data_IF_670086205020
#
_entry.id   IF_670086205020
#
_cell.length_a   1.000
_cell.length_b   1.000
_cell.length_c   1.000
_cell.angle_alpha   90.00
_cell.angle_beta   90.00
_cell.angle_gamma   90.00
#
_symmetry.space_group_name_H-M   'P 1'
#
loop_
_entity.id
_entity.type
_entity.pdbx_description
1 polymer ?
#
# COMPACT_ATOMS: atom_id res chain seq x y z
N UNK A 1 12.84 2.16 -11.17
CA UNK A 1 12.02 1.52 -9.95
C UNK A 1 12.16 1.36 -9.06
N UNK A 2 11.16 2.42 -8.77
CA UNK A 2 10.90 2.10 -7.29
C UNK A 2 11.11 0.69 -6.54
N UNK A 3 12.08 0.70 -5.31
CA UNK A 3 12.47 -0.87 -4.65
C UNK A 3 10.96 -1.28 -4.18
N UNK A 4 10.02 -0.52 -3.59
CA UNK A 4 9.09 -1.15 -3.01
C UNK A 4 8.23 -1.82 -4.65
N UNK A 5 7.99 -0.82 -5.58
CA UNK A 5 7.33 -1.56 -6.80
C UNK A 5 7.89 -2.82 -7.09
N UNK A 6 9.38 -2.78 -7.14
CA UNK A 6 10.04 -3.97 -7.71
C UNK A 6 9.58 -5.46 -6.96
N UNK A 7 9.20 -5.21 -5.64
CA UNK A 7 8.86 -6.16 -4.90
C UNK A 7 7.22 -6.58 -4.84
N UNK A 8 6.47 -5.95 -5.35
CA UNK A 8 5.38 -5.69 -5.55
C UNK A 8 5.29 -6.65 -6.93
N UNK A 9 5.79 -6.22 -8.19
CA UNK A 9 6.09 -7.18 -9.31
C UNK A 9 6.34 -7.96 -9.05
N UNK A 10 7.43 -8.73 -8.49
CA UNK A 10 8.01 -9.60 -8.53
C UNK A 10 6.80 -10.30 -7.49
N UNK A 11 6.04 -9.95 -6.65
CA UNK A 11 4.89 -10.69 -5.99
C UNK A 11 3.70 -11.18 -6.95
N UNK A 12 3.46 -10.63 -8.10
CA UNK A 12 2.54 -10.83 -9.24
C UNK A 12 3.25 -11.70 -9.89
N UNK A 13 4.46 -11.86 -10.41
CA UNK A 13 4.66 -12.81 -10.89
C UNK A 13 4.88 -14.00 -10.55
N UNK A 14 5.01 -14.01 -9.19
CA UNK A 14 4.96 -15.44 -8.32
C UNK A 14 3.59 -15.91 -8.36
N UNK A 15 2.50 -14.82 -7.75
CA UNK A 15 1.08 -15.13 -7.72
C UNK A 15 0.15 -15.28 -9.62
N UNK A 16 1.10 -15.51 -10.40
CA UNK A 16 0.67 -15.01 -11.62
C UNK A 16 -0.60 -13.95 -11.76
N UNK A 17 -0.56 -12.83 -11.45
CA UNK A 17 -1.45 -11.51 -11.56
C UNK A 17 -1.18 -11.25 -12.88
N UNK A 18 -1.54 -10.97 -14.37
CA UNK A 18 -1.59 -10.20 -15.24
C UNK A 18 -1.20 -8.84 -14.93
N UNK A 19 0.21 -8.43 -15.69
CA UNK A 19 0.57 -7.01 -15.25
C UNK A 19 1.16 -6.59 -16.55
N UNK A 20 1.20 -5.34 -16.56
CA UNK A 20 1.67 -4.62 -17.82
C UNK A 20 3.06 -4.78 -17.84
N UNK A 21 3.92 -4.31 -19.00
CA UNK A 21 5.51 -4.47 -19.13
C UNK A 21 6.06 -3.48 -18.13
N UNK A 22 6.53 -3.23 -17.70
CA UNK A 22 7.39 -1.74 -17.16
C UNK A 22 8.05 -0.84 -17.92
N UNK A 23 7.51 0.41 -17.91
CA UNK A 23 7.36 1.40 -18.85
C UNK A 23 6.95 1.68 -19.50
N UNK A 24 5.80 0.29 -19.98
CA UNK A 24 4.60 0.78 -20.81
C UNK A 24 3.03 0.62 -20.40
N UNK A 25 3.01 2.16 -20.10
CA UNK A 25 1.66 2.35 -19.10
C UNK A 25 0.45 1.56 -20.12
N UNK A 26 -0.54 0.98 -19.00
CA UNK A 26 -1.66 0.64 -19.66
C UNK A 26 -2.74 0.98 -18.92
N UNK A 27 -3.55 1.89 -19.43
CA UNK A 27 -5.16 2.03 -19.05
C UNK A 27 -5.40 0.83 -18.35
N UNK A 28 -6.16 0.92 -16.93
CA UNK A 28 -6.84 -0.26 -16.19
C UNK A 28 -8.60 -0.41 -16.67
N UNK A 29 -8.57 -1.40 -17.17
CA UNK A 29 -10.17 -1.41 -17.53
C UNK A 29 -10.89 -1.52 -16.14
N UNK A 30 -12.53 -1.19 -16.34
CA UNK A 30 -13.34 -0.51 -15.00
C UNK A 30 -13.42 -1.52 -14.19
N UNK A 31 -13.64 -2.91 -14.42
CA UNK A 31 -13.60 -3.69 -13.86
C UNK A 31 -12.38 -4.31 -12.74
N UNK A 32 -11.16 -3.97 -13.49
CA UNK A 32 -10.20 -3.54 -12.55
C UNK A 32 -9.71 -3.02 -11.80
N UNK A 33 -10.28 -1.51 -11.82
CA UNK A 33 -10.59 -0.15 -11.21
C UNK A 33 -11.76 -0.82 -9.82
N UNK A 34 -12.91 -0.75 -10.48
CA UNK A 34 -13.84 -1.61 -9.17
C UNK A 34 -12.79 -2.80 -8.01
N UNK A 35 -11.83 -3.46 -9.01
CA UNK A 35 -11.60 -4.69 -7.59
C UNK A 35 -10.40 -4.01 -7.12
N UNK A 36 -10.12 -2.90 -7.68
CA UNK A 36 -8.64 -2.19 -6.24
C UNK A 36 -9.03 -1.45 -5.72
N UNK A 37 -10.21 -0.54 -6.00
CA UNK A 37 -10.85 0.20 -5.01
C UNK A 37 -11.81 -0.48 -3.91
N UNK A 38 -11.91 -1.76 -3.82
CA UNK A 38 -12.85 -2.36 -3.23
C UNK A 38 -11.37 -3.07 -2.61
N UNK A 39 -10.31 -3.37 -3.04
CA UNK A 39 -9.31 -4.15 -2.10
C UNK A 39 -8.37 -2.16 -1.10
N UNK A 40 -8.61 -1.35 -1.57
CA UNK A 40 -8.07 -0.44 -0.70
C UNK A 40 -9.21 0.16 -0.05
N UNK A 41 -10.27 -0.14 0.06
CA UNK A 41 -11.32 0.50 1.02
C UNK A 41 -11.00 -0.91 2.41
N UNK A 42 -10.94 -1.93 1.81
CA UNK A 42 -10.88 -3.47 2.96
C UNK A 42 -9.43 -2.88 3.81
N UNK A 43 -8.47 -2.32 3.24
CA UNK A 43 -7.14 -2.21 3.71
C UNK A 43 -7.07 -0.49 4.79
N UNK A 44 -7.60 -0.08 3.97
CA UNK A 44 -8.13 1.24 4.85
C UNK A 44 -9.09 1.36 5.83
N UNK A 45 -10.32 0.32 5.87
CA UNK A 45 -10.98 -0.20 6.89
C UNK A 45 -9.70 -0.53 8.14
N UNK A 46 -8.93 -1.19 7.77
CA UNK A 46 -7.98 -2.13 8.53
C UNK A 46 -7.80 -0.88 9.06
N UNK A 47 -6.87 -0.49 8.41
CA UNK A 47 -6.01 0.84 8.67
C UNK A 47 -6.93 1.66 9.79
N UNK A 48 -7.96 2.46 9.66
CA UNK A 48 -8.92 3.13 10.72
C UNK A 48 -9.11 2.82 11.97
N UNK A 49 -9.42 1.27 11.83
CA UNK A 49 -9.65 0.63 13.28
C UNK A 49 -8.50 0.72 13.87
N UNK A 50 -7.37 0.08 13.55
CA UNK A 50 -5.86 0.18 13.95
C UNK A 50 -5.86 1.54 14.36
N UNK A 51 -5.85 2.85 13.82
CA UNK A 51 -6.12 4.25 14.38
C UNK A 51 -7.25 4.17 15.55
N UNK A 52 -8.50 3.97 15.77
CA UNK A 52 -9.09 3.64 16.59
C UNK A 52 -8.50 2.94 17.50
N UNK A 53 -7.88 2.03 17.59
CA UNK A 53 -7.44 1.40 19.06
C UNK A 53 -6.26 1.66 19.34
N UNK A 54 -5.13 2.82 18.66
CA UNK A 54 -4.07 3.49 19.12
C UNK A 54 -3.01 2.52 19.31
N UNK A 55 -2.88 1.54 18.53
CA UNK A 55 -2.14 0.65 18.35
C UNK A 55 -0.79 0.99 17.65
N UNK A 56 0.34 1.05 17.87
CA UNK A 56 1.11 1.83 16.73
C UNK A 56 1.73 0.79 15.65
N UNK A 57 1.97 -0.05 16.45
CA UNK A 57 2.59 -1.53 15.74
C UNK A 57 1.51 -1.78 13.64
N UNK A 58 -0.24 -1.32 14.75
CA UNK A 58 -1.23 -2.28 13.62
C UNK A 58 -1.35 -1.19 13.04
N UNK A 59 -1.22 -0.02 13.01
CA UNK A 59 -0.59 1.36 12.38
C UNK A 59 -0.12 1.07 11.05
N UNK A 60 1.51 1.08 12.02
CA UNK A 60 2.67 0.59 10.65
C UNK A 60 2.00 -0.03 9.69
N UNK A 61 1.05 -1.07 10.33
CA UNK A 61 1.23 -2.76 9.45
C UNK A 61 -0.06 -2.28 8.42
N UNK A 62 -1.14 -1.20 8.94
CA UNK A 62 -2.32 -0.89 7.96
C UNK A 62 -1.49 0.02 6.87
N UNK A 63 -0.88 0.88 7.43
CA UNK A 63 0.14 1.74 6.17
C UNK A 63 0.80 0.86 5.67
N UNK A 64 1.65 -0.05 5.78
CA UNK A 64 2.39 -1.21 4.97
C UNK A 64 1.94 -1.71 3.84
N UNK A 65 0.98 -2.14 4.53
CA UNK A 65 -0.48 -3.10 3.39
C UNK A 65 -1.16 -2.22 2.59
N UNK A 66 -1.81 -1.24 3.13
CA UNK A 66 -2.46 0.22 2.04
C UNK A 66 -1.77 0.55 1.17
N UNK A 67 -0.60 0.91 1.35
CA UNK A 67 0.57 1.37 0.34
C UNK A 67 0.99 0.49 -0.92
N UNK A 68 1.46 -1.52 0.11
CA UNK A 68 1.33 -2.50 -0.87
C UNK A 68 -0.14 -2.84 -2.25
N UNK A 69 -1.14 -2.18 -1.70
CA UNK A 69 -2.44 -2.18 -2.15
C UNK A 69 -2.49 -1.34 -3.74
N UNK A 70 -1.57 0.23 -3.10
CA UNK A 70 -1.59 1.16 -3.73
C UNK A 70 -0.99 0.69 -5.36
N UNK A 71 0.67 0.32 -4.52
CA UNK A 71 1.55 -0.15 -5.32
C UNK A 71 1.22 -0.98 -6.60
N UNK A 72 0.19 -2.00 -6.21
CA UNK A 72 -0.59 -3.28 -6.97
C UNK A 72 -0.81 -2.27 -7.88
N UNK A 73 -1.98 -1.18 -7.87
CA UNK A 73 -2.67 0.08 -9.00
C UNK A 73 -1.13 -0.22 -9.84
N UNK A 74 -0.36 0.45 -9.58
CA UNK A 74 0.63 1.00 -10.14
C UNK A 74 1.25 -0.22 -11.04
N UNK A 75 1.75 -1.09 -10.30
CA UNK A 75 2.42 -2.58 -11.39
C UNK A 75 1.33 -2.75 -12.16
N UNK A 76 0.32 -3.28 -11.93
CA UNK A 76 -0.85 -3.21 -13.01
C UNK A 76 -0.97 -2.86 -14.36
N UNK A 77 -0.56 -1.35 -14.09
CA UNK A 77 -0.75 -0.30 -15.38
C UNK A 77 0.93 -0.70 -15.87
N UNK A 78 2.07 -0.92 -15.20
CA UNK A 78 3.53 -1.09 -16.04
C UNK A 78 3.64 0.15 -15.55
N UNK A 79 3.34 1.16 -14.61
CA UNK A 79 3.83 2.21 -14.67
C UNK A 79 5.07 2.34 -13.63
N UNK A 80 5.63 3.88 -13.18
CA UNK A 80 6.93 3.78 -11.92
C UNK A 80 6.00 4.37 -10.93
N UNK A 81 6.57 4.71 -9.84
CA UNK A 81 6.35 5.68 -8.71
C UNK A 81 6.30 7.15 -9.03
N UNK A 82 5.27 7.45 -8.92
CA UNK A 82 5.36 9.42 -9.50
C UNK A 82 5.83 9.73 -8.14
N UNK A 83 7.00 11.05 -8.37
CA UNK A 83 6.97 11.69 -7.03
C UNK A 83 5.72 12.78 -7.33
N UNK A 84 5.48 12.35 -6.23
CA UNK A 84 4.33 13.89 -5.85
C UNK A 84 4.66 14.99 -4.75
N UNK A 85 4.60 16.07 -5.59
CA UNK A 85 4.97 17.34 -4.39
C UNK A 85 4.52 16.89 -2.89
N UNK A 86 5.59 16.58 -2.00
CA UNK A 86 5.70 16.24 -0.69
C UNK A 86 5.29 18.06 0.53
N UNK A 87 4.50 18.58 0.19
CA UNK A 87 3.83 19.80 0.73
C UNK A 87 2.99 19.69 1.72
N UNK A 88 2.74 18.60 1.98
CA UNK A 88 1.09 18.23 2.71
C UNK A 88 1.71 17.99 4.15
N UNK A 89 2.16 19.27 4.76
CA UNK A 89 1.87 18.99 6.11
C UNK A 89 0.68 18.69 6.47
N UNK A 90 0.86 17.40 7.70
CA UNK A 90 -0.62 16.69 8.15
C UNK A 90 -0.63 17.54 9.66
N UNK A 91 -1.70 18.53 9.85
CA UNK A 91 -1.63 18.80 11.42
C UNK A 91 -1.84 17.07 11.72
N UNK A 92 -1.14 17.17 13.03
CA UNK A 92 -0.71 15.99 13.73
C UNK A 92 -2.00 15.30 14.43
N UNK A 93 -3.12 15.85 14.32
CA UNK A 93 -4.33 15.60 14.45
C UNK A 93 -4.86 14.55 13.97
N UNK A 94 -5.13 13.31 14.15
CA UNK A 94 -5.63 12.38 13.42
C UNK A 94 -6.44 11.74 12.77
N UNK A 95 -7.92 12.63 13.07
CA UNK A 95 -8.92 13.04 12.53
C UNK A 95 -8.50 13.87 11.13
N UNK A 96 -7.13 14.13 11.09
CA UNK A 96 -6.65 15.15 9.68
C UNK A 96 -6.49 13.98 9.05
N UNK A 97 -5.17 12.98 9.73
CA UNK A 97 -5.15 11.90 8.77
C UNK A 97 -5.75 10.67 7.99
N UNK A 98 -7.03 10.80 8.59
CA UNK A 98 -7.61 9.52 8.61
C UNK A 98 -8.77 10.19 7.58
N UNK A 99 -9.13 11.68 7.38
CA UNK A 99 -9.70 12.45 6.56
C UNK A 99 -8.65 12.18 4.84
N UNK A 100 -7.25 12.71 5.08
CA UNK A 100 -6.72 12.88 4.25
C UNK A 100 -6.15 11.46 3.67
N UNK A 101 -6.01 10.32 4.14
CA UNK A 101 -6.45 9.18 3.65
C UNK A 101 -7.39 8.59 2.91
N UNK A 102 -8.71 8.84 3.49
CA UNK A 102 -9.85 8.66 3.09
C UNK A 102 -10.04 9.35 1.60
N UNK A 103 -9.53 10.68 1.43
CA UNK A 103 -9.79 10.96 0.09
C UNK A 103 -8.59 10.94 -1.03
N UNK A 104 -7.86 10.27 -0.38
CA UNK A 104 -6.26 9.44 -1.08
C UNK A 104 -7.20 8.32 -1.71
N UNK A 105 -7.63 7.66 -1.20
CA UNK A 105 -8.44 6.29 -1.44
C UNK A 105 -9.75 6.61 -2.53
N UNK A 106 -10.21 7.17 -2.06
CA UNK A 106 -11.37 7.73 -3.20
C UNK A 106 -11.14 8.06 -4.53
N UNK A 107 -9.89 8.84 -4.21
CA UNK A 107 -8.63 9.39 -5.75
C UNK A 107 -8.58 8.03 -6.82
N UNK A 108 -8.16 6.79 -6.14
CA UNK A 108 -7.94 6.35 -6.64
C UNK A 108 -9.04 5.44 -7.45
N UNK A 109 -10.14 5.56 -7.43
CA UNK A 109 -11.18 5.56 -8.35
C UNK A 109 -10.95 6.31 -9.75
N UNK A 110 -10.08 6.86 -10.27
CA UNK A 110 -9.80 7.58 -11.71
C UNK A 110 -9.25 6.23 -12.34
N UNK A 111 -8.60 5.29 -11.19
CA UNK A 111 -7.66 4.54 -11.89
C UNK A 111 -6.36 5.02 -12.43
N UNK A 112 -5.72 5.97 -12.57
CA UNK A 112 -4.56 6.86 -12.70
C UNK A 112 -3.61 6.36 -11.90
N UNK A 113 -2.41 6.00 -12.29
CA UNK A 113 -1.16 5.32 -11.74
C UNK A 113 -0.68 6.51 -10.68
N UNK A 114 -1.01 8.30 -11.20
CA UNK A 114 -0.51 9.07 -10.22
C UNK A 114 -1.51 9.29 -9.12
N UNK A 115 -2.73 8.59 -8.91
CA UNK A 115 -3.18 8.92 -7.80
C UNK A 115 -3.12 7.69 -6.91
N UNK A 116 -2.61 6.28 -7.47
CA UNK A 116 -2.19 5.09 -6.50
C UNK A 116 -0.94 5.83 -5.92
N UNK A 117 -0.06 6.16 -7.01
CA UNK A 117 1.29 6.69 -6.26
C UNK A 117 1.35 7.62 -5.03
N UNK A 118 0.58 8.74 -5.82
CA UNK A 118 0.11 9.39 -4.44
C UNK A 118 -0.42 9.24 -2.96
N UNK A 119 -1.27 7.90 -2.82
CA UNK A 119 -1.95 7.25 -2.15
C UNK A 119 -0.50 6.33 -1.20
N UNK A 120 0.15 5.66 -2.19
CA UNK A 120 1.71 5.10 -1.59
C UNK A 120 2.25 5.68 -0.61
N UNK A 121 2.86 7.40 -1.37
CA UNK A 121 3.68 8.30 -0.74
C UNK A 121 2.97 8.73 0.33
N UNK A 122 1.83 8.61 0.61
CA UNK A 122 1.26 9.31 2.11
C UNK A 122 1.80 8.29 2.63
N UNK A 123 1.36 6.87 2.44
CA UNK A 123 1.54 6.18 3.43
C UNK A 123 2.88 5.88 3.88
N UNK A 124 3.51 5.87 3.15
CA UNK A 124 5.19 6.16 3.90
C UNK A 124 5.32 7.34 4.11
N UNK A 125 4.91 8.83 3.97
CA UNK A 125 5.27 10.01 4.76
C UNK A 125 4.48 9.48 6.18
N UNK A 126 3.72 9.11 6.40
CA UNK A 126 2.88 8.77 7.38
C UNK A 126 3.74 7.88 8.31
N UNK A 127 4.18 6.90 7.59
CA UNK A 127 5.07 5.97 8.69
C UNK A 127 5.92 6.64 9.67
N UNK A 128 6.74 7.19 8.14
CA UNK A 128 7.82 7.72 8.83
C UNK A 128 7.72 8.97 9.80
N UNK A 129 7.00 9.91 9.29
CA UNK A 129 7.18 11.65 10.02
C UNK A 129 5.86 11.53 11.39
N UNK A 130 5.09 10.55 11.18
CA UNK A 130 3.87 10.37 12.37
C UNK A 130 4.21 9.87 13.48
N UNK A 131 4.52 8.36 12.56
CA UNK A 131 5.10 6.87 13.67
C UNK A 131 6.67 6.97 13.85
N UNK A 132 7.20 7.84 13.21
CA UNK A 132 8.48 7.98 13.22
C UNK A 132 9.36 5.68 13.28
N UNK A 133 8.31 5.87 12.26
CA UNK A 133 8.83 4.09 11.72
C UNK A 133 9.85 4.08 10.35
N UNK A 134 10.40 2.59 10.36
CA UNK A 134 11.05 2.31 9.61
C UNK A 134 10.39 1.31 8.28
N UNK A 135 9.46 2.34 7.59
CA UNK A 135 8.41 1.99 6.83
C UNK A 135 8.98 1.03 5.39
N UNK A 136 10.75 0.70 5.26
CA UNK A 136 10.89 0.14 4.14
C UNK A 136 11.26 -1.13 4.59
N UNK A 137 11.85 -1.30 5.96
CA UNK A 137 11.46 -3.07 7.11
C UNK A 137 10.49 -3.06 6.82
N UNK A 138 9.66 -2.47 7.20
CA UNK A 138 7.74 -3.05 7.54
C UNK A 138 7.50 -3.56 6.24
N UNK A 139 7.45 -2.57 5.07
CA UNK A 139 7.54 -3.62 3.57
C UNK A 139 8.18 -4.70 3.30
N UNK A 140 9.46 -4.81 3.48
CA UNK A 140 9.61 -5.84 3.16
C UNK A 140 9.60 -6.77 4.10
N UNK A 141 8.96 -7.14 5.27
CA UNK A 141 8.91 -8.01 6.45
C UNK A 141 7.43 -8.38 5.81
N UNK A 142 6.64 -7.59 5.26
CA UNK A 142 5.27 -7.82 4.94
C UNK A 142 5.28 -9.07 3.75
N UNK A 143 6.17 -8.18 2.70
CA UNK A 143 6.54 -8.47 0.91
C UNK A 143 7.10 -10.19 1.56
N UNK A 144 7.93 -10.63 2.77
CA UNK A 144 8.37 -11.89 2.43
C UNK A 144 7.47 -13.11 2.96
N UNK A 145 6.34 -12.23 4.14
CA UNK A 145 5.65 -12.77 4.37
C UNK A 145 4.64 -13.41 3.26
N UNK A 146 4.53 -12.63 2.77
CA UNK A 146 3.52 -12.63 1.71
C UNK A 146 3.28 -14.10 0.43
N UNK A 147 5.22 -13.64 0.15
CA UNK A 147 5.89 -14.59 -0.50
C UNK A 147 6.28 -16.19 -0.04
N UNK A 148 6.30 -16.06 1.35
CA UNK A 148 5.93 -17.17 2.50
C UNK A 148 5.04 -18.38 2.47
N UNK A 149 3.71 -17.25 2.26
CA UNK A 149 2.68 -17.68 2.08
C UNK A 149 1.95 -18.41 0.63
N UNK A 150 2.60 -17.48 -0.12
CA UNK A 150 2.66 -18.31 -1.69
C UNK A 150 2.79 -19.63 -1.48
N UNK A 151 4.47 -20.13 -1.20
CA UNK A 151 4.98 -21.30 -1.01
C UNK A 151 4.19 -22.32 -0.42
N UNK A 152 3.57 -22.36 0.50
CA UNK A 152 3.11 -23.15 1.01
C UNK A 152 1.40 -23.38 1.17
N UNK A 153 0.60 -22.24 0.54
CA UNK A 153 -0.39 -22.02 -0.45
C UNK A 153 -0.32 -21.64 -2.14
N UNK A 154 0.04 -22.01 -2.48
CA UNK A 154 -0.36 -21.47 -4.30
C UNK A 154 -1.72 -20.79 -4.71
N UNK A 155 -2.81 -21.13 -3.83
CA UNK A 155 -4.00 -20.11 -3.93
C UNK A 155 -4.22 -19.92 -2.27
N UNK A 156 -3.65 -19.09 -1.87
CA UNK A 156 -4.58 -18.79 -0.53
C UNK A 156 -5.55 -17.90 -1.01
N UNK A 157 -6.24 -17.93 0.49
CA UNK A 157 -7.51 -17.01 0.67
C UNK A 157 -6.68 -15.55 0.62
N UNK A 158 -7.61 -14.35 0.14
CA UNK A 158 -7.28 -13.38 -0.14
C UNK A 158 -6.75 -12.22 0.79
N UNK A 159 -6.81 -12.72 2.06
CA UNK A 159 -5.99 -12.50 3.29
C UNK A 159 -4.70 -12.92 3.69
N UNK A 160 -3.95 -12.52 3.50
CA UNK A 160 -2.25 -12.67 3.99
C UNK A 160 -2.29 -12.46 5.35
N UNK A 161 -1.74 -13.29 6.34
CA UNK A 161 -1.59 -12.87 7.68
C UNK A 161 -0.66 -11.40 7.76
N UNK A 162 -1.30 -10.27 8.28
CA UNK A 162 -0.01 -9.37 8.67
C UNK A 162 1.00 -10.09 9.77
N UNK A 163 2.39 -9.55 9.02
CA UNK A 163 3.43 -9.72 10.36
C UNK A 163 3.19 -8.89 11.54
N UNK A 164 4.03 -9.10 12.29
CA UNK A 164 4.17 -8.09 13.80
C UNK A 164 5.46 -6.95 13.31
N UNK A 165 5.38 -5.92 13.30
CA UNK A 165 6.09 -4.50 12.58
C UNK A 165 6.61 -3.94 14.27
N UNK A 166 6.52 -4.49 14.96
CA UNK A 166 7.28 -3.74 16.22
C UNK A 166 7.94 -3.37 16.13
N UNK A 167 8.80 -4.42 15.60
CA UNK A 167 10.44 -4.66 15.73
C UNK A 167 10.63 -2.77 14.38
N UNK A 168 9.59 -2.63 12.94
CA UNK A 168 10.16 -1.41 12.71
C UNK A 168 9.88 0.07 13.47
N UNK A 169 9.08 0.18 14.80
CA UNK A 169 9.00 1.66 15.37
C UNK A 169 10.48 1.70 15.78
N UNK A 170 10.76 3.16 15.60
CA UNK A 170 11.81 3.90 16.62
C UNK A 170 11.21 4.42 17.89
N UNK A 171 12.50 3.72 19.04
CA UNK A 171 12.13 4.86 20.19
C UNK A 171 11.92 6.45 20.41
#
# INVERSE_FOLDING_TARGET
MNEHLQLVREFHSAYSIPQAEFGQPEPLADMRIIAREALLMEEGSELFNAFKRGEMADILAGLVNLGYAALTGVALQGADVEEADASRKHDRLVIAIVRSLSDKINQCSSGKSTDYSALYRMCEQLARDFLNADFDKGFRVVHDSRMAALEEHPHPSRHFKTPDLSDCLFE
#
